data_IF_796914544396
#
_entry.id   IF_796914544396
#
_cell.length_a   1.000
_cell.length_b   1.000
_cell.length_c   1.000
_cell.angle_alpha   90.00
_cell.angle_beta   90.00
_cell.angle_gamma   90.00
#
_symmetry.space_group_name_H-M   'P 1'
#
loop_
_entity.id
_entity.type
_entity.pdbx_description
1 polymer ?
#
# COMPACT_ATOMS: atom_id res chain seq x y z
N UNK A 1 -2.95 -26.95 -51.11
CA UNK A 1 -2.07 -26.54 -49.94
C UNK A 1 -0.78 -27.50 -49.99
N UNK A 2 0.60 -26.74 -50.20
CA UNK A 2 1.49 -27.46 -50.27
C UNK A 2 2.04 -27.19 -48.62
N UNK A 3 2.06 -28.67 -48.19
CA UNK A 3 2.21 -28.50 -46.40
C UNK A 3 3.77 -28.94 -46.20
N UNK A 4 4.50 -28.91 -45.05
CA UNK A 4 5.64 -29.54 -45.20
C UNK A 4 5.61 -31.17 -44.55
N UNK A 5 6.72 -31.99 -45.30
CA UNK A 5 6.04 -33.65 -44.83
C UNK A 5 6.04 -33.21 -43.35
N UNK A 6 6.88 -32.78 -42.44
CA UNK A 6 6.93 -32.75 -41.12
C UNK A 6 5.30 -32.48 -39.63
N UNK A 7 4.85 -31.47 -41.24
CA UNK A 7 3.39 -31.69 -40.11
C UNK A 7 2.45 -32.38 -40.75
N UNK A 8 2.41 -32.85 -41.82
CA UNK A 8 1.86 -34.64 -41.68
C UNK A 8 1.90 -35.64 -41.10
N UNK A 9 3.62 -35.68 -41.04
CA UNK A 9 4.06 -36.93 -40.13
C UNK A 9 3.49 -36.68 -38.51
N UNK A 10 3.46 -35.25 -38.23
CA UNK A 10 2.30 -34.76 -36.73
C UNK A 10 1.20 -34.56 -36.48
N UNK A 11 0.38 -35.41 -37.58
CA UNK A 11 -0.84 -35.42 -37.47
C UNK A 11 -1.93 -34.48 -38.30
N UNK A 12 -1.20 -33.78 -38.75
CA UNK A 12 -2.19 -32.70 -39.95
C UNK A 12 -2.79 -33.19 -41.28
N UNK A 13 -3.83 -33.41 -40.99
CA UNK A 13 -4.66 -34.17 -41.95
C UNK A 13 -5.40 -33.10 -42.77
N UNK A 14 -5.15 -32.17 -42.78
CA UNK A 14 -6.13 -30.78 -43.93
C UNK A 14 -7.30 -29.73 -43.37
N UNK A 15 -7.31 -29.71 -42.08
CA UNK A 15 -8.23 -29.65 -41.09
C UNK A 15 -7.77 -28.42 -40.14
N UNK A 16 -7.53 -27.15 -40.12
CA UNK A 16 -7.15 -26.28 -38.81
C UNK A 16 -8.01 -26.20 -37.40
N UNK A 17 -9.10 -26.96 -37.95
CA UNK A 17 -10.12 -26.76 -36.30
C UNK A 17 -10.56 -25.54 -36.13
N UNK A 18 -10.62 -24.81 -37.18
CA UNK A 18 -10.71 -23.29 -36.08
C UNK A 18 -9.77 -22.36 -35.44
N UNK A 19 -8.11 -22.81 -35.55
CA UNK A 19 -7.42 -22.85 -34.95
C UNK A 19 -6.38 -22.11 -36.20
N UNK A 20 -5.47 -20.52 -36.43
CA UNK A 20 -5.01 -20.00 -37.02
C UNK A 20 -3.83 -21.07 -37.80
N UNK A 21 -3.62 -21.14 -38.72
CA UNK A 21 -2.19 -22.12 -39.46
C UNK A 21 -1.16 -21.92 -38.99
N UNK A 22 -0.92 -20.59 -38.58
CA UNK A 22 0.20 -20.19 -37.99
C UNK A 22 0.77 -20.68 -36.61
N UNK A 23 -0.41 -20.51 -35.79
CA UNK A 23 -0.51 -21.39 -34.42
C UNK A 23 0.02 -22.69 -34.33
N UNK A 24 -1.10 -23.10 -35.17
CA UNK A 24 -1.16 -24.60 -35.44
C UNK A 24 0.07 -25.31 -35.80
N UNK A 25 0.28 -24.76 -36.97
CA UNK A 25 1.80 -25.37 -37.46
C UNK A 25 2.90 -25.47 -36.55
N UNK A 26 3.18 -24.03 -35.94
CA UNK A 26 3.87 -23.72 -34.56
C UNK A 26 4.47 -24.71 -33.63
N UNK A 27 2.79 -25.16 -33.28
CA UNK A 27 2.58 -25.89 -32.20
C UNK A 27 2.60 -28.00 -32.28
N UNK A 28 2.64 -27.82 -33.92
CA UNK A 28 3.14 -29.20 -33.81
C UNK A 28 4.41 -29.68 -34.37
N UNK A 29 4.80 -28.21 -34.80
CA UNK A 29 6.32 -28.85 -35.11
C UNK A 29 7.43 -28.66 -33.61
N UNK A 30 6.65 -27.94 -32.77
CA UNK A 30 7.60 -27.55 -31.51
C UNK A 30 7.00 -28.60 -29.97
N UNK A 31 5.83 -28.64 -29.74
CA UNK A 31 5.27 -29.49 -29.05
C UNK A 31 4.66 -30.68 -29.44
N UNK A 32 4.83 -32.14 -28.59
CA UNK A 32 5.16 -33.40 -28.83
C UNK A 32 3.65 -33.38 -28.43
N UNK A 33 3.28 -32.86 -27.11
CA UNK A 33 1.87 -33.58 -26.76
C UNK A 33 0.77 -32.57 -27.96
N UNK A 34 1.00 -31.91 -28.72
CA UNK A 34 -0.04 -31.27 -29.88
C UNK A 34 -0.23 -32.14 -30.74
N UNK A 35 1.22 -33.01 -31.50
CA UNK A 35 1.18 -33.77 -32.45
C UNK A 35 0.39 -35.11 -31.57
N UNK A 36 0.61 -35.75 -29.98
CA UNK A 36 -0.07 -36.79 -29.57
C UNK A 36 -1.76 -36.78 -29.49
N UNK A 37 -2.01 -35.11 -29.64
CA UNK A 37 -3.66 -35.11 -29.13
C UNK A 37 -4.02 -35.08 -30.43
N UNK A 38 -3.43 -34.51 -31.88
CA UNK A 38 -3.92 -34.46 -32.83
C UNK A 38 -4.06 -35.79 -33.38
N UNK A 39 -2.98 -37.15 -33.57
CA UNK A 39 -2.87 -38.11 -33.84
C UNK A 39 -4.45 -38.97 -32.87
N UNK A 40 -4.25 -38.98 -31.76
CA UNK A 40 -5.21 -39.39 -31.16
C UNK A 40 -7.03 -38.94 -31.52
N UNK A 41 -7.06 -37.94 -32.59
CA UNK A 41 -8.46 -37.37 -32.33
C UNK A 41 -9.23 -36.41 -31.54
N UNK A 42 -7.92 -35.67 -30.36
CA UNK A 42 -7.91 -35.56 -29.26
C UNK A 42 -8.34 -33.82 -28.95
N UNK A 43 -9.07 -33.06 -30.30
CA UNK A 43 -9.16 -31.82 -30.66
C UNK A 43 -9.08 -30.60 -29.53
N UNK A 44 -10.83 -31.11 -29.26
CA UNK A 44 -10.98 -30.03 -27.73
C UNK A 44 -9.63 -30.05 -26.80
N UNK A 45 -9.37 -31.23 -26.59
CA UNK A 45 -7.81 -30.95 -25.62
C UNK A 45 -6.74 -30.39 -26.33
N UNK A 46 -6.77 -30.68 -27.09
CA UNK A 46 -5.62 -29.92 -27.60
C UNK A 46 -5.96 -28.02 -27.98
N UNK A 47 -7.29 -28.05 -28.54
CA UNK A 47 -7.18 -26.50 -28.53
C UNK A 47 -6.85 -26.03 -27.21
N UNK A 48 -7.42 -26.63 -26.11
CA UNK A 48 -7.18 -26.63 -24.49
C UNK A 48 -5.86 -26.05 -24.49
N UNK A 49 -5.42 -27.00 -24.60
CA UNK A 49 -3.77 -26.87 -23.99
C UNK A 49 -2.64 -25.45 -25.30
N UNK A 50 -3.36 -25.92 -26.70
CA UNK A 50 -2.84 -24.49 -27.66
C UNK A 50 -3.29 -23.71 -26.75
N UNK A 51 -4.20 -22.58 -26.39
CA UNK A 51 -4.57 -21.73 -25.73
C UNK A 51 -4.28 -21.41 -24.28
N UNK A 52 -3.95 -22.27 -23.45
CA UNK A 52 -3.46 -22.46 -22.14
C UNK A 52 -2.44 -22.96 -21.93
N UNK A 53 -1.39 -22.65 -22.28
CA UNK A 53 -0.08 -23.32 -22.01
C UNK A 53 0.45 -23.76 -20.85
N UNK A 54 -0.03 -23.33 -19.78
CA UNK A 54 0.47 -23.27 -18.52
C UNK A 54 -0.05 -24.88 -18.05
N UNK A 55 -1.52 -24.41 -18.13
CA UNK A 55 -2.58 -25.76 -18.31
C UNK A 55 -2.25 -27.22 -18.85
N UNK A 56 -1.32 -27.17 -20.05
CA UNK A 56 -0.90 -28.41 -20.72
C UNK A 56 0.72 -28.88 -19.72
N UNK A 57 1.35 -27.71 -19.06
CA UNK A 57 2.20 -28.64 -18.35
C UNK A 57 1.60 -29.15 -16.90
N UNK A 58 0.52 -28.22 -16.10
CA UNK A 58 -0.06 -28.93 -15.06
C UNK A 58 -0.96 -29.95 -15.00
N UNK A 59 -1.87 -30.10 -16.38
CA UNK A 59 -2.55 -31.39 -16.49
C UNK A 59 -2.27 -32.59 -17.07
N UNK A 60 -1.16 -32.35 -18.21
CA UNK A 60 -0.49 -33.53 -19.05
C UNK A 60 -0.38 -35.21 -18.53
N UNK A 61 0.04 -34.84 -17.29
CA UNK A 61 0.69 -36.39 -16.49
C UNK A 61 -1.27 -36.81 -16.29
N UNK A 62 -1.64 -35.68 -15.51
CA UNK A 62 -3.13 -36.77 -14.75
C UNK A 62 -3.65 -36.78 -16.47
N UNK A 63 -3.88 -36.31 -17.24
CA UNK A 63 -4.61 -36.51 -18.59
C UNK A 63 -4.10 -37.68 -18.91
N UNK A 64 -2.90 -38.17 -19.61
CA UNK A 64 -2.43 -39.14 -19.80
C UNK A 64 -2.60 -40.61 -19.03
N UNK A 65 -2.98 -40.25 -17.38
CA UNK A 65 -3.21 -41.18 -16.45
C UNK A 65 -5.05 -41.59 -16.44
N UNK A 66 -5.39 -40.68 -16.55
CA UNK A 66 -7.27 -40.57 -17.29
C UNK A 66 -7.25 -41.43 -18.45
N UNK A 67 -6.45 -41.32 -19.10
CA UNK A 67 -6.83 -41.73 -20.67
C UNK A 67 -6.30 -43.33 -20.47
N UNK A 68 -5.22 -43.86 -19.77
CA UNK A 68 -5.16 -44.95 -19.52
C UNK A 68 -6.15 -45.95 -18.55
N UNK A 69 -7.01 -45.37 -17.44
CA UNK A 69 -8.04 -46.01 -17.05
C UNK A 69 -9.02 -45.60 -17.73
N UNK A 70 -9.33 -45.34 -19.20
CA UNK A 70 -10.45 -44.91 -20.00
C UNK A 70 -11.52 -44.15 -19.72
N UNK A 71 -11.03 -43.06 -18.49
CA UNK A 71 -11.90 -42.20 -18.04
C UNK A 71 -12.63 -40.98 -18.86
N UNK A 72 -13.70 -40.80 -19.03
CA UNK A 72 -14.51 -40.01 -19.64
C UNK A 72 -14.10 -38.81 -19.53
N UNK A 73 -13.62 -37.82 -20.20
CA UNK A 73 -13.70 -36.14 -19.36
C UNK A 73 -14.91 -35.47 -20.49
N UNK A 74 -16.11 -34.93 -19.82
CA UNK A 74 -16.93 -34.72 -20.83
C UNK A 74 -16.71 -32.61 -20.69
N UNK A 75 -16.26 -32.15 -19.87
CA UNK A 75 -15.66 -31.11 -19.63
C UNK A 75 -14.07 -30.79 -19.33
N UNK A 76 -13.37 -30.54 -20.15
CA UNK A 76 -11.51 -30.50 -20.25
C UNK A 76 -11.32 -30.06 -19.00
N UNK A 77 -11.99 -28.65 -19.42
CA UNK A 77 -11.62 -27.44 -18.71
C UNK A 77 -11.55 -27.41 -17.10
N UNK A 78 -13.36 -27.81 -16.72
CA UNK A 78 -13.47 -28.34 -15.70
C UNK A 78 -12.53 -28.95 -14.75
N UNK A 79 -12.52 -29.85 -15.91
CA UNK A 79 -11.82 -31.39 -15.02
C UNK A 79 -10.00 -30.67 -14.40
N UNK A 80 -9.52 -29.70 -15.76
CA UNK A 80 -8.31 -28.84 -15.32
C UNK A 80 -8.38 -28.31 -14.23
N UNK A 81 -9.22 -27.35 -13.58
CA UNK A 81 -9.66 -26.66 -12.75
C UNK A 81 -9.72 -27.29 -11.30
N UNK A 82 -10.59 -28.78 -11.72
CA UNK A 82 -10.76 -29.49 -10.43
C UNK A 82 -9.32 -29.99 -10.14
N UNK A 83 -8.39 -30.25 -10.91
CA UNK A 83 -6.96 -30.52 -10.68
C UNK A 83 -6.26 -29.68 -9.79
N UNK A 84 -6.58 -28.39 -10.47
CA UNK A 84 -5.93 -27.37 -9.46
C UNK A 84 -6.33 -26.98 -8.24
N UNK A 85 -7.69 -27.36 -8.22
CA UNK A 85 -8.10 -27.25 -6.52
C UNK A 85 -7.72 -28.95 -5.97
N UNK A 86 -7.16 -30.03 -6.60
CA UNK A 86 -7.02 -30.95 -5.51
C UNK A 86 -5.43 -30.64 -5.36
N UNK A 87 -4.91 -30.05 -6.11
CA UNK A 87 -3.19 -29.70 -6.06
C UNK A 87 -3.04 -28.43 -5.03
N UNK A 88 -3.93 -27.79 -4.67
CA UNK A 88 -4.27 -26.81 -3.40
C UNK A 88 -5.02 -27.39 -2.59
N UNK A 89 -5.35 -28.36 -2.50
CA UNK A 89 -5.91 -29.34 -1.26
C UNK A 89 -5.10 -30.35 -1.22
N UNK A 90 -3.61 -30.26 -1.86
CA UNK A 90 -2.37 -31.29 -0.99
C UNK A 90 -2.80 -32.64 -2.09
N UNK A 91 -3.95 -33.12 -2.74
CA UNK A 91 -3.78 -34.28 -2.93
C UNK A 91 -2.55 -34.66 -4.86
N UNK A 92 -2.43 -36.34 -4.38
CA UNK A 92 -2.13 -36.02 -5.62
C UNK A 92 -2.82 -36.44 -6.94
N UNK A 93 -2.34 -35.66 -7.55
CA UNK A 93 -2.67 -35.89 -9.01
C UNK A 93 -2.22 -36.77 -10.21
N UNK A 94 -1.60 -37.97 -9.56
CA UNK A 94 -0.80 -39.04 -9.93
C UNK A 94 -1.93 -40.35 -9.70
N UNK A 95 -2.67 -40.26 -8.46
CA UNK A 95 -3.51 -41.32 -7.80
C UNK A 95 -5.23 -41.29 -9.22
N UNK A 96 -5.07 -42.29 -9.61
CA UNK A 96 -6.13 -42.14 -10.73
C UNK A 96 -7.62 -42.05 -9.54
N UNK A 97 -7.52 -42.89 -8.47
CA UNK A 97 -9.00 -42.07 -7.42
C UNK A 97 -9.04 -41.15 -7.18
N UNK A 98 -8.22 -40.11 -7.26
CA UNK A 98 -8.57 -38.55 -7.41
C UNK A 98 -8.63 -38.23 -8.73
N UNK A 99 -8.11 -38.11 -9.49
CA UNK A 99 -8.59 -37.57 -10.78
C UNK A 99 -9.47 -38.14 -11.37
N UNK A 100 -10.16 -39.55 -11.91
CA UNK A 100 -10.98 -39.88 -12.41
C UNK A 100 -12.21 -40.62 -11.10
N UNK A 101 -12.67 -39.37 -10.79
CA UNK A 101 -14.29 -39.69 -9.93
C UNK A 101 -15.14 -40.15 -10.60
N UNK A 102 -16.69 -41.40 -10.11
CA UNK A 102 -17.22 -41.46 -10.85
C UNK A 102 -18.36 -40.93 -10.74
N UNK A 103 -18.32 -39.45 -9.91
CA UNK A 103 -19.35 -38.33 -10.18
C UNK A 103 -18.59 -37.23 -10.11
N UNK A 104 -17.99 -36.79 -11.01
CA UNK A 104 -17.22 -35.65 -11.30
C UNK A 104 -18.10 -34.39 -10.87
N UNK A 105 -19.10 -34.42 -10.90
CA UNK A 105 -19.58 -32.74 -10.56
C UNK A 105 -20.12 -33.23 -9.05
N UNK A 106 -19.88 -34.18 -8.24
CA UNK A 106 -20.11 -34.13 -6.94
C UNK A 106 -18.46 -33.71 -6.21
N UNK A 107 -17.69 -34.59 -6.77
CA UNK A 107 -16.32 -34.46 -6.57
C UNK A 107 -15.93 -33.09 -7.05
N UNK A 108 -16.33 -32.54 -7.96
CA UNK A 108 -15.68 -30.62 -7.93
C UNK A 108 -16.45 -29.96 -7.26
N UNK A 109 -17.87 -30.22 -6.50
CA UNK A 109 -18.34 -29.69 -5.88
C UNK A 109 -18.04 -29.64 -3.96
N UNK A 110 -17.41 -30.53 -3.88
CA UNK A 110 -16.72 -30.85 -2.73
C UNK A 110 -15.50 -30.00 -2.46
N UNK A 111 -14.34 -30.30 -3.60
CA UNK A 111 -13.26 -29.47 -3.70
C UNK A 111 -13.46 -28.07 -3.56
N UNK A 112 -14.59 -27.54 -4.39
CA UNK A 112 -14.74 -25.89 -4.14
C UNK A 112 -14.98 -25.66 -2.83
N UNK A 113 -16.25 -26.06 -2.27
CA UNK A 113 -16.35 -25.90 -0.71
C UNK A 113 -15.14 -26.19 0.31
N UNK A 114 -14.05 -27.19 -0.12
CA UNK A 114 -13.12 -27.06 0.68
C UNK A 114 -12.10 -25.85 0.80
N UNK A 115 -11.59 -25.27 -1.39
CA UNK A 115 -11.08 -24.17 -1.42
C UNK A 115 -11.71 -22.80 -0.79
N UNK A 116 -13.31 -22.83 -0.66
CA UNK A 116 -14.00 -21.31 -0.04
C UNK A 116 -13.80 -21.54 1.75
N UNK A 117 -13.46 -22.47 1.89
CA UNK A 117 -13.48 -22.18 3.40
C UNK A 117 -12.19 -21.93 3.89
N UNK A 118 -11.27 -22.73 2.89
CA UNK A 118 -9.45 -22.29 3.24
C UNK A 118 -9.29 -20.59 2.78
N UNK A 119 -10.12 -20.11 1.83
CA UNK A 119 -9.64 -18.59 1.80
C UNK A 119 -10.86 -18.00 2.54
N UNK A 120 -11.82 -18.80 3.17
CA UNK A 120 -12.92 -17.63 4.04
C UNK A 120 -11.56 -17.73 5.47
N UNK A 121 -11.34 -19.14 5.61
CA UNK A 121 -10.26 -18.87 7.19
C UNK A 121 -9.12 -17.56 6.78
N UNK A 122 -8.32 -17.81 5.53
CA UNK A 122 -7.51 -17.10 5.15
C UNK A 122 -7.91 -15.33 5.11
N UNK A 123 -8.93 -14.94 4.90
CA UNK A 123 -9.34 -13.89 5.32
C UNK A 123 -9.95 -13.38 6.43
N UNK A 124 -10.58 -14.18 7.41
CA UNK A 124 -10.84 -13.63 8.47
C UNK A 124 -9.07 -13.78 9.25
N UNK A 125 -8.40 -14.42 9.11
CA UNK A 125 -6.91 -14.09 9.37
C UNK A 125 -6.11 -13.05 9.15
N UNK A 126 -6.80 -12.55 8.49
CA UNK A 126 -5.80 -11.11 7.50
C UNK A 126 -6.67 -10.05 8.29
N UNK A 127 -7.99 -9.76 8.29
CA UNK A 127 -8.46 -9.22 9.03
C UNK A 127 -8.61 -8.85 10.68
N UNK A 128 -8.11 -10.11 10.72
CA UNK A 128 -7.84 -10.08 12.22
C UNK A 128 -6.41 -9.50 12.70
N UNK A 129 -5.26 -9.54 11.29
CA UNK A 129 -4.21 -8.99 11.32
C UNK A 129 -4.38 -7.77 11.38
N UNK A 130 -4.76 -7.11 10.21
CA UNK A 130 -4.95 -5.58 9.86
C UNK A 130 -5.93 -5.03 10.97
N UNK A 131 -6.79 -5.74 12.09
CA UNK A 131 -7.60 -4.75 12.74
C UNK A 131 -5.94 -4.63 14.29
N UNK A 132 -5.13 -5.64 14.71
CA UNK A 132 -4.31 -5.36 15.68
C UNK A 132 -3.27 -4.46 15.47
N UNK A 133 -2.87 -4.31 14.03
CA UNK A 133 -1.90 -3.65 13.74
C UNK A 133 -2.37 -2.47 13.48
N UNK A 134 -3.69 -2.15 13.24
CA UNK A 134 -4.93 -0.65 13.09
C UNK A 134 -4.59 0.46 14.78
N UNK A 135 -4.99 -1.47 15.91
CA UNK A 135 -5.00 -0.82 16.90
C UNK A 135 -3.75 -0.44 17.70
N UNK A 136 -2.45 -1.47 17.50
CA UNK A 136 -1.09 -0.87 17.88
C UNK A 136 -0.90 0.50 17.51
N UNK A 137 -1.13 1.05 16.03
CA UNK A 137 -0.89 1.91 15.53
C UNK A 137 -1.25 3.39 16.18
N UNK A 138 -2.93 3.23 16.24
CA UNK A 138 -3.82 4.27 17.04
C UNK A 138 -2.98 4.22 18.13
N UNK A 139 -2.85 3.08 18.90
CA UNK A 139 -2.08 3.28 20.57
C UNK A 139 -0.66 3.77 20.53
N UNK A 140 0.43 4.04 19.60
CA UNK A 140 1.73 4.38 19.59
C UNK A 140 1.30 5.96 19.01
N UNK A 141 0.36 6.49 18.31
CA UNK A 141 -0.12 7.30 18.13
C UNK A 141 -0.24 8.43 19.44
N UNK A 142 -1.28 8.04 19.95
CA UNK A 142 -2.13 8.40 21.41
C UNK A 142 -0.98 8.57 22.26
N UNK A 143 0.25 7.72 22.50
CA UNK A 143 1.13 7.53 23.43
C UNK A 143 1.81 9.10 23.25
N UNK A 144 2.26 8.72 21.66
CA UNK A 144 3.52 9.72 21.20
C UNK A 144 2.48 11.35 21.28
N UNK A 145 1.23 11.58 21.08
CA UNK A 145 0.70 12.98 21.45
C UNK A 145 0.95 13.03 22.55
N UNK A 146 0.73 12.46 23.84
CA UNK A 146 1.17 12.93 25.59
C UNK A 146 2.42 13.41 25.47
N UNK A 147 3.11 12.17 24.80
CA UNK A 147 4.71 12.71 25.17
C UNK A 147 5.05 14.01 24.36
N UNK A 148 4.62 14.46 23.18
CA UNK A 148 4.51 15.53 22.63
C UNK A 148 3.75 16.80 23.59
N UNK A 149 3.06 16.54 24.10
CA UNK A 149 2.65 17.46 25.16
C UNK A 149 3.48 17.77 25.92
N UNK A 150 3.48 16.45 26.96
CA UNK A 150 4.34 16.82 28.23
C UNK A 150 5.80 17.33 27.86
N UNK A 151 6.55 16.99 26.45
CA UNK A 151 7.38 17.91 26.51
C UNK A 151 7.40 19.12 26.10
N UNK A 152 6.34 19.44 25.07
CA UNK A 152 5.88 20.61 24.97
C UNK A 152 5.69 22.14 26.24
N UNK A 153 5.21 21.34 27.01
CA UNK A 153 5.43 21.79 28.18
C UNK A 153 6.37 22.03 29.39
N UNK A 154 7.03 20.79 29.23
CA UNK A 154 8.60 20.69 29.67
C UNK A 154 9.37 22.15 29.44
N UNK A 155 9.32 22.01 27.93
CA UNK A 155 10.15 23.51 27.30
C UNK A 155 9.96 24.49 27.26
N UNK A 156 8.69 24.99 27.21
CA UNK A 156 7.82 26.08 26.73
C UNK A 156 7.36 26.52 28.04
N UNK A 157 6.32 26.01 29.30
CA UNK A 157 5.80 26.50 30.12
C UNK A 157 6.34 27.93 30.94
N UNK A 158 8.27 27.65 31.12
CA UNK A 158 8.65 28.76 31.79
C UNK A 158 8.45 30.60 30.98
N UNK A 159 7.92 30.26 29.52
CA UNK A 159 7.87 31.57 28.80
C UNK A 159 6.67 31.52 28.52
N UNK A 160 5.36 30.92 28.85
CA UNK A 160 4.28 30.98 29.53
C UNK A 160 3.43 32.89 29.90
N UNK A 161 3.07 33.03 29.74
CA UNK A 161 2.53 34.78 29.84
C UNK A 161 3.78 35.99 29.53
N UNK A 162 4.54 35.61 29.02
CA UNK A 162 5.34 36.75 28.34
C UNK A 162 4.89 37.38 27.11
N UNK A 163 4.56 38.32 27.25
CA UNK A 163 4.58 39.66 26.04
C UNK A 163 5.33 40.95 25.82
N UNK A 164 5.39 41.14 25.16
CA UNK A 164 6.21 42.09 24.55
C UNK A 164 5.56 43.28 23.85
N UNK A 165 5.48 44.30 24.22
CA UNK A 165 4.93 45.24 23.02
C UNK A 165 5.53 46.75 23.37
N UNK A 166 5.42 47.19 21.65
CA UNK A 166 5.40 49.19 21.95
C UNK A 166 4.04 49.72 21.94
N UNK A 167 3.13 48.81 22.84
CA UNK A 167 1.96 49.89 22.74
C UNK A 167 1.02 49.72 21.56
N UNK A 168 1.38 49.18 20.29
CA UNK A 168 0.88 49.19 18.94
C UNK A 168 0.76 47.76 18.46
N UNK A 169 1.88 46.99 18.35
CA UNK A 169 2.32 45.82 18.56
C UNK A 169 2.32 44.99 19.44
N UNK A 170 1.88 44.07 19.54
CA UNK A 170 1.97 42.98 20.73
C UNK A 170 2.61 41.55 20.38
N UNK A 171 3.54 41.26 20.74
CA UNK A 171 4.70 40.29 20.39
C UNK A 171 4.14 39.49 21.80
N UNK A 172 3.06 38.05 21.80
CA UNK A 172 3.28 37.14 22.85
C UNK A 172 3.85 35.62 22.24
N UNK A 173 3.84 34.56 23.34
CA UNK A 173 4.45 33.45 23.10
C UNK A 173 2.85 32.45 22.56
N UNK A 174 3.29 31.56 21.72
CA UNK A 174 2.40 30.48 21.34
C UNK A 174 2.56 29.35 22.39
N UNK A 175 1.28 29.10 23.05
CA UNK A 175 1.38 28.60 24.95
C UNK A 175 0.42 27.45 24.78
N UNK A 176 0.06 26.70 23.23
CA UNK A 176 -0.19 25.55 23.07
C UNK A 176 -0.05 25.06 21.76
N UNK A 177 -0.18 23.82 21.57
CA UNK A 177 -0.11 22.88 20.43
C UNK A 177 -0.97 23.60 19.32
N UNK A 178 -2.22 23.89 20.20
CA UNK A 178 -3.74 24.34 19.17
C UNK A 178 -3.17 25.46 18.97
N UNK A 179 -2.39 26.19 19.26
CA UNK A 179 -1.24 27.78 18.93
C UNK A 179 -1.14 27.74 17.88
N UNK A 180 -0.03 27.10 17.85
CA UNK A 180 1.15 26.45 16.62
C UNK A 180 0.03 26.28 15.57
N UNK A 181 -0.85 25.17 15.94
CA UNK A 181 -1.71 24.72 13.81
C UNK A 181 -2.80 25.83 14.00
N UNK A 182 -3.04 27.25 14.89
CA UNK A 182 -3.81 27.84 14.32
C UNK A 182 -2.96 29.17 13.61
N UNK A 183 -2.00 29.26 14.32
CA UNK A 183 -0.79 30.16 13.83
C UNK A 183 -0.65 30.19 12.26
N UNK A 184 -0.26 28.87 12.69
CA UNK A 184 0.32 28.30 10.74
C UNK A 184 -0.83 27.90 9.77
N UNK A 185 -2.50 27.63 10.33
CA UNK A 185 -3.25 27.81 9.36
C UNK A 185 -3.66 28.82 8.81
N UNK A 186 -3.63 29.84 9.83
CA UNK A 186 -4.30 31.88 9.63
C UNK A 186 -2.95 32.01 8.71
N UNK A 187 -2.02 31.82 9.15
CA UNK A 187 -1.27 32.19 8.03
C UNK A 187 0.12 32.08 6.96
N UNK A 188 -1.08 30.60 6.82
CA UNK A 188 -0.33 29.79 6.14
C UNK A 188 0.72 29.38 5.42
N UNK A 189 1.48 28.96 7.25
CA UNK A 189 2.99 28.70 6.92
C UNK A 189 3.30 27.45 7.77
N UNK A 190 3.84 26.99 7.74
CA UNK A 190 4.67 25.79 8.12
C UNK A 190 4.92 25.46 9.67
N UNK A 191 4.67 26.53 10.44
CA UNK A 191 4.96 26.37 11.75
C UNK A 191 4.60 24.98 12.95
N UNK A 192 3.13 24.73 12.84
CA UNK A 192 2.55 23.05 13.11
C UNK A 192 3.03 22.26 12.59
N UNK A 193 3.05 22.15 11.09
CA UNK A 193 3.47 20.77 10.28
C UNK A 193 4.89 20.26 10.18
N UNK A 194 5.56 21.48 10.39
CA UNK A 194 7.02 21.19 10.59
C UNK A 194 7.00 20.89 12.07
N UNK A 195 7.52 20.77 13.32
CA UNK A 195 6.93 20.30 14.44
C UNK A 195 7.52 21.65 15.20
N UNK A 196 7.46 22.65 14.88
CA UNK A 196 8.11 23.75 15.70
C UNK A 196 8.31 23.64 17.33
N UNK A 197 6.99 23.39 17.77
CA UNK A 197 6.34 23.08 19.04
C UNK A 197 7.63 22.09 19.91
N UNK A 198 8.05 20.79 18.92
CA UNK A 198 9.13 19.89 19.33
C UNK A 198 10.53 20.63 19.54
N UNK A 199 10.72 21.39 18.92
CA UNK A 199 12.17 22.04 19.07
C UNK A 199 11.87 22.91 20.14
N UNK A 200 13.28 22.31 21.18
CA UNK A 200 13.51 22.56 22.59
C UNK A 200 14.19 24.28 22.90
N UNK A 201 15.03 24.00 21.75
CA UNK A 201 16.03 25.70 21.53
C UNK A 201 15.33 26.42 20.70
N UNK A 202 13.95 26.87 20.19
CA UNK A 202 13.21 27.92 19.65
C UNK A 202 11.98 27.98 20.17
N UNK A 203 11.83 29.63 20.17
CA UNK A 203 10.60 29.89 21.13
C UNK A 203 10.10 30.62 19.46
N UNK A 204 8.23 30.34 19.56
CA UNK A 204 8.04 30.91 18.72
C UNK A 204 7.01 31.95 19.40
N UNK A 205 7.07 33.49 18.75
CA UNK A 205 5.95 34.17 18.98
C UNK A 205 4.90 34.62 17.89
N UNK A 206 4.07 34.80 18.29
CA UNK A 206 3.14 35.50 17.43
C UNK A 206 3.13 37.19 17.45
N UNK A 207 3.39 37.84 16.51
CA UNK A 207 3.41 39.47 16.75
C UNK A 207 1.61 39.57 16.06
N UNK A 208 1.17 40.50 16.95
CA UNK A 208 -0.26 41.00 16.55
C UNK A 208 -0.69 42.32 16.73
N UNK A 209 -1.46 42.92 15.70
CA UNK A 209 -2.24 44.59 15.95
C UNK A 209 -3.89 43.87 16.06
N UNK A 210 -3.83 44.34 17.46
CA UNK A 210 -5.35 43.78 17.68
C UNK A 210 -5.47 41.91 17.77
N UNK A 211 -6.31 41.65 17.23
CA UNK A 211 -6.80 40.46 17.22
C UNK A 211 -5.97 39.70 16.02
N UNK A 212 -5.41 40.35 14.95
CA UNK A 212 -4.75 40.12 13.46
C UNK A 212 -3.50 39.57 14.08
N UNK A 213 -2.88 38.52 12.99
CA UNK A 213 -2.07 38.00 13.43
C UNK A 213 -1.14 38.91 12.57
N UNK A 214 -0.09 39.55 12.25
CA UNK A 214 1.16 40.33 11.43
C UNK A 214 2.25 39.27 11.24
N UNK A 215 2.94 38.37 11.80
CA UNK A 215 4.02 37.92 11.52
C UNK A 215 4.20 36.85 12.78
N UNK A 216 4.86 35.88 12.52
CA UNK A 216 5.54 34.98 13.35
C UNK A 216 6.83 34.71 13.71
N UNK A 217 7.32 34.91 14.60
CA UNK A 217 8.70 35.21 15.03
C UNK A 217 9.36 33.66 15.92
N UNK A 218 10.54 33.26 14.81
CA UNK A 218 11.55 31.88 15.81
C UNK A 218 12.81 32.57 15.97
N UNK A 219 12.25 32.56 17.54
CA UNK A 219 14.22 32.91 18.74
C UNK A 219 14.88 32.30 18.57
N UNK A 220 16.19 31.95 18.17
CA UNK A 220 16.78 30.72 18.77
C UNK A 220 17.23 31.57 20.61
N UNK A 221 16.82 30.29 20.93
CA UNK A 221 16.90 29.79 22.70
C UNK A 221 18.40 29.90 23.01
N UNK A 222 19.71 29.99 22.53
CA UNK A 222 20.62 30.10 22.82
C UNK A 222 21.60 31.57 22.47
N UNK A 223 21.27 31.78 21.33
CA UNK A 223 21.75 32.80 21.14
C UNK A 223 20.91 34.12 21.80
N UNK A 224 19.39 33.90 21.60
CA UNK A 224 18.30 35.07 22.02
C UNK A 224 18.35 36.11 21.06
N UNK A 225 18.33 35.59 19.80
CA UNK A 225 18.38 36.59 18.31
C UNK A 225 16.96 36.18 17.69
N UNK A 226 16.23 36.73 17.22
CA UNK A 226 15.37 36.57 15.76
C UNK A 226 16.09 35.62 14.55
N UNK A 227 15.47 34.42 14.27
CA UNK A 227 16.11 33.99 13.60
C UNK A 227 15.28 33.62 11.90
N UNK A 228 14.48 33.94 11.86
CA UNK A 228 12.75 34.04 11.35
C UNK A 228 11.63 34.80 11.72
N UNK A 229 11.09 35.64 11.10
CA UNK A 229 10.20 36.50 11.41
C UNK A 229 9.61 36.73 9.52
N UNK A 230 7.87 35.97 9.60
CA UNK A 230 7.18 36.47 8.49
C UNK A 230 6.13 36.68 8.78
N UNK A 231 5.36 37.36 8.09
CA UNK A 231 3.65 37.19 8.24
C UNK A 231 3.29 35.59 6.74
N UNK A 232 1.87 36.09 6.39
CA UNK A 232 1.43 35.46 5.29
C UNK A 232 2.17 34.90 4.16
N UNK A 233 2.11 33.62 4.52
CA UNK A 233 2.83 32.37 2.99
C UNK A 233 3.88 33.03 3.12
N UNK A 234 4.89 33.10 4.50
CA UNK A 234 5.74 33.22 4.28
C UNK A 234 6.64 34.92 3.61
N UNK A 235 5.90 35.79 3.59
CA UNK A 235 6.28 37.25 3.16
C UNK A 235 6.21 38.31 4.37
N UNK A 236 6.98 39.20 4.33
CA UNK A 236 7.01 40.48 5.64
C UNK A 236 6.25 40.77 5.16
N UNK A 237 6.23 41.42 6.12
CA UNK A 237 5.25 42.96 6.54
C UNK A 237 5.87 44.24 6.38
N UNK A 238 4.86 45.10 6.35
CA UNK A 238 5.68 46.66 6.86
C UNK A 238 6.17 46.63 8.06
N UNK A 239 5.50 45.86 8.73
CA UNK A 239 6.41 45.88 10.05
C UNK A 239 7.24 45.15 10.27
N UNK A 240 7.95 44.05 10.02
CA UNK A 240 8.99 43.39 9.76
C UNK A 240 10.56 43.87 10.62
N UNK A 241 10.80 44.48 9.81
CA UNK A 241 11.94 45.04 10.77
C UNK A 241 11.45 45.91 12.32
N UNK A 242 10.89 46.71 11.99
CA UNK A 242 9.97 47.03 13.51
C UNK A 242 9.93 46.12 14.77
N UNK A 243 9.49 44.31 13.84
CA UNK A 243 9.18 43.38 14.91
C UNK A 243 10.55 42.91 15.19
N UNK A 244 11.39 42.83 14.68
CA UNK A 244 12.75 42.14 14.75
C UNK A 244 13.54 42.79 15.61
N UNK A 245 13.15 43.88 15.88
CA UNK A 245 13.93 45.06 16.54
C UNK A 245 13.29 45.35 17.94
N UNK A 246 11.86 44.96 17.96
CA UNK A 246 11.00 45.02 19.49
C UNK A 246 11.61 43.38 20.12
N UNK A 247 11.78 42.54 19.76
CA UNK A 247 11.77 41.35 20.27
C UNK A 247 13.15 41.40 20.45
N UNK A 248 14.14 41.47 19.65
CA UNK A 248 15.84 41.61 20.43
C UNK A 248 16.28 43.04 21.16
N UNK A 249 15.62 43.85 21.15
CA UNK A 249 15.65 45.01 22.39
C UNK A 249 15.09 44.22 23.79
N UNK A 250 14.15 43.66 23.96
CA UNK A 250 13.34 42.55 24.59
C UNK A 250 14.03 41.41 24.68
N UNK A 251 15.12 40.86 24.35
CA UNK A 251 15.77 39.55 24.54
C UNK A 251 15.80 38.96 26.15
N UNK A 252 16.35 40.19 26.73
CA UNK A 252 16.63 40.53 28.29
C UNK A 252 15.32 39.43 28.75
N UNK A 253 14.13 39.87 28.79
CA UNK A 253 12.77 39.28 29.14
C UNK A 253 12.67 37.73 29.18
N UNK A 254 13.12 37.22 27.73
CA UNK A 254 12.90 36.00 27.91
C UNK A 254 14.37 35.21 28.39
N UNK A 255 15.70 35.63 28.59
CA UNK A 255 16.31 35.27 28.95
C UNK A 255 15.91 35.10 31.03
N UNK A 256 15.47 35.86 31.61
CA UNK A 256 14.97 35.85 33.03
C UNK A 256 14.18 34.75 33.19
N UNK A 257 13.23 34.38 32.12
CA UNK A 257 12.73 32.98 31.77
C UNK A 257 13.31 31.66 32.24
N UNK A 258 14.15 31.69 31.39
CA UNK A 258 15.29 30.55 31.14
C UNK A 258 16.03 30.40 32.35
N UNK A 259 16.39 31.56 33.53
CA UNK A 259 16.59 31.49 34.48
C UNK A 259 16.20 30.75 36.03
N UNK A 260 14.87 31.20 35.50
CA UNK A 260 13.74 31.13 36.55
C UNK A 260 13.10 29.56 36.51
N UNK A 261 13.73 28.92 35.74
CA UNK A 261 13.14 27.45 35.63
C UNK A 261 14.42 26.42 36.05
#
# INVERSE_FOLDING_TARGET
MRVLPQLRRNGFKGDFHGISPVRLFKALLSDPRIETLMKGDEIEVMKHFLFNARTADECWASYLIAKRHKYRIDNFSMWCDYLRMLNKLGQDLRNPKNICPEDFMAAHDNATRKIEAIHEKERAAEQRRWEIERREREQQRQLQRKKDAEDFIANKSKFFGLVITDEEIIVKVLESIDEYYNEGKTQGICVFGSGYYKKADTLILSARIGDEIIETVEVDLRTLEVVQCHGKHNQDTEYHERIIDLVNKNANLIRERMKAA
#
